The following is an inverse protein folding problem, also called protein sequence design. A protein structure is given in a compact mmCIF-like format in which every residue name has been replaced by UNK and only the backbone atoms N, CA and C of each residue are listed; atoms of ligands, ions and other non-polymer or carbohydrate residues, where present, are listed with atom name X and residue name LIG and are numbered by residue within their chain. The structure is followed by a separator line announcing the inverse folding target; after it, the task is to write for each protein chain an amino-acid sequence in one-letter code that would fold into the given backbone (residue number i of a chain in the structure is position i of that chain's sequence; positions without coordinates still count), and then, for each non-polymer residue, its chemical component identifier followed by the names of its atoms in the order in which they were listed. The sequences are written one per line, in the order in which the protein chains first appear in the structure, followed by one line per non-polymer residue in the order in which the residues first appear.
data_IF_152862885162
#
_entry.id   IF_152862885162
#
_cell.length_a   1.000
_cell.length_b   1.000
_cell.length_c   1.000
_cell.angle_alpha   90.00
_cell.angle_beta   90.00
_cell.angle_gamma   90.00
#
_symmetry.space_group_name_H-M   'P 1'
#
loop_
_entity.id
_entity.type
_entity.pdbx_description
1 polymer ?
#
# COMPACT_ATOMS: atom_id res chain seq x y z
N UNK A 1 16.84 41.79 27.61
CA UNK A 1 15.74 41.00 26.72
C UNK A 1 17.13 39.46 27.11
N UNK A 2 16.26 38.63 27.12
CA UNK A 2 16.99 37.63 27.43
C UNK A 2 17.74 36.68 26.10
N UNK A 3 19.00 36.25 25.65
CA UNK A 3 19.62 35.68 24.72
C UNK A 3 18.22 34.54 23.86
N UNK A 4 17.74 33.68 24.26
CA UNK A 4 16.86 33.28 24.05
C UNK A 4 16.12 33.64 23.19
N UNK A 5 15.49 34.66 23.54
CA UNK A 5 14.26 36.02 23.15
C UNK A 5 14.56 36.27 22.08
N UNK A 6 16.23 37.19 21.92
CA UNK A 6 16.65 37.72 20.78
C UNK A 6 17.26 36.73 19.54
N UNK A 7 16.80 35.35 19.86
CA UNK A 7 17.40 34.12 18.93
C UNK A 7 16.08 34.27 17.93
N UNK A 8 14.99 33.74 19.52
CA UNK A 8 14.00 33.80 18.40
C UNK A 8 13.27 34.33 17.87
N UNK A 9 13.53 36.05 17.80
CA UNK A 9 12.68 36.49 17.63
C UNK A 9 13.35 37.34 15.64
N UNK A 10 14.86 36.82 16.07
CA UNK A 10 15.61 36.61 14.91
C UNK A 10 15.20 36.04 14.01
N UNK A 11 15.01 34.24 14.27
CA UNK A 11 14.51 33.19 13.80
C UNK A 11 13.07 33.26 12.95
N UNK A 12 12.48 34.22 13.79
CA UNK A 12 11.00 34.86 12.89
C UNK A 12 11.22 35.39 11.92
N UNK A 13 11.97 36.33 12.03
CA UNK A 13 12.30 37.91 11.12
C UNK A 13 12.94 37.06 9.70
N UNK A 14 13.27 35.93 10.09
CA UNK A 14 14.11 35.01 8.72
C UNK A 14 12.71 34.03 8.58
N UNK A 15 12.42 34.04 8.86
CA UNK A 15 11.00 33.36 8.07
C UNK A 15 9.98 33.74 7.56
N UNK A 16 10.32 35.21 7.58
CA UNK A 16 8.76 35.77 7.32
C UNK A 16 9.76 36.40 6.35
N UNK A 17 11.01 36.83 6.01
CA UNK A 17 11.74 37.37 4.90
C UNK A 17 11.99 36.17 3.65
N UNK A 18 11.53 34.78 4.27
CA UNK A 18 11.55 33.67 3.11
C UNK A 18 10.44 33.59 2.61
N UNK A 19 9.00 33.53 3.16
CA UNK A 19 7.49 33.70 2.79
C UNK A 19 7.31 35.28 1.80
N UNK A 20 8.04 36.00 1.84
CA UNK A 20 7.82 37.48 1.06
C UNK A 20 8.52 36.51 -0.65
N UNK A 21 9.69 35.73 -0.51
CA UNK A 21 10.43 35.96 -1.72
C UNK A 21 9.91 34.77 -2.50
N UNK A 22 8.78 34.36 -2.10
CA UNK A 22 8.02 33.89 -3.61
C UNK A 22 7.95 34.21 -4.75
N UNK A 23 8.79 34.58 -5.14
CA UNK A 23 8.86 34.82 -6.63
C UNK A 23 8.66 33.21 -7.54
N UNK A 24 7.98 33.82 -8.08
CA UNK A 24 7.05 32.42 -9.27
C UNK A 24 7.93 31.69 -10.07
N UNK A 25 8.63 31.16 -9.54
CA UNK A 25 9.44 29.91 -10.64
C UNK A 25 8.38 29.21 -11.15
N UNK A 26 8.45 29.54 -12.53
CA UNK A 26 7.98 28.69 -13.49
C UNK A 26 8.65 27.13 -13.42
N UNK A 27 8.39 26.31 -13.19
CA UNK A 27 9.22 24.81 -13.32
C UNK A 27 9.03 24.59 -14.72
N UNK A 28 10.37 24.96 -15.61
CA UNK A 28 10.58 24.98 -16.72
C UNK A 28 11.44 23.13 -16.99
N UNK A 29 10.11 22.18 -16.73
CA UNK A 29 10.71 21.03 -16.79
C UNK A 29 11.59 20.74 -18.10
N UNK A 30 12.77 20.01 -18.09
CA UNK A 30 13.72 20.11 -18.98
C UNK A 30 13.85 18.39 -18.64
N UNK A 31 13.04 17.86 -19.06
CA UNK A 31 12.34 15.93 -19.30
C UNK A 31 13.54 15.65 -20.48
N UNK A 32 14.83 15.83 -20.03
CA UNK A 32 15.27 14.08 -20.62
C UNK A 32 14.82 12.89 -21.11
N UNK A 33 14.68 12.88 -22.32
CA UNK A 33 13.77 12.14 -23.06
C UNK A 33 14.39 10.55 -22.51
N UNK A 34 13.63 9.79 -21.62
CA UNK A 34 14.02 8.00 -21.59
C UNK A 34 13.65 7.14 -22.41
N UNK A 35 13.96 6.66 -23.37
CA UNK A 35 12.62 5.98 -24.48
C UNK A 35 12.52 4.83 -23.85
N UNK A 36 11.69 4.65 -23.11
CA UNK A 36 10.85 3.95 -22.45
C UNK A 36 9.82 4.20 -21.18
N UNK A 37 9.33 5.28 -21.70
CA UNK A 37 7.89 5.68 -20.78
C UNK A 37 6.37 4.90 -21.41
N UNK A 38 6.06 3.84 -21.16
CA UNK A 38 4.75 3.83 -21.07
C UNK A 38 3.61 4.51 -19.89
N UNK A 39 2.72 4.96 -20.10
CA UNK A 39 2.07 5.55 -19.62
C UNK A 39 1.04 4.33 -19.15
N UNK A 40 1.86 3.97 -17.23
CA UNK A 40 0.12 3.31 -16.62
C UNK A 40 -0.52 4.21 -15.91
N UNK A 41 -1.67 4.12 -16.75
CA UNK A 41 -2.40 5.43 -15.23
C UNK A 41 -2.80 4.44 -13.69
N UNK A 42 -1.96 5.56 -13.24
CA UNK A 42 -2.38 5.10 -11.90
C UNK A 42 -4.11 5.32 -11.18
N UNK A 43 -4.93 4.52 -11.94
CA UNK A 43 -5.84 4.84 -11.18
C UNK A 43 -6.24 3.63 -10.09
N UNK A 44 -5.66 3.86 -9.45
CA UNK A 44 -6.43 3.45 -7.90
C UNK A 44 -7.65 3.34 -7.56
N UNK A 45 -8.93 3.03 -8.15
CA UNK A 45 -10.11 2.56 -8.21
C UNK A 45 -10.43 1.05 -7.03
N UNK A 46 -10.02 0.85 -5.75
CA UNK A 46 -10.32 -0.61 -5.35
C UNK A 46 -12.08 -0.57 -5.60
N UNK A 47 -12.17 -0.76 -6.02
CA UNK A 47 -13.57 -2.21 -6.24
C UNK A 47 -14.13 -3.63 -6.89
N UNK A 48 -13.11 -4.50 -5.76
CA UNK A 48 -13.32 -5.75 -5.53
C UNK A 48 -15.33 -6.10 -5.54
N UNK A 49 -16.00 -5.76 -6.48
CA UNK A 49 -17.05 -5.86 -6.71
C UNK A 49 -17.72 -6.23 -8.07
N UNK A 50 -17.14 -6.44 -9.05
CA UNK A 50 -17.05 -6.78 -10.15
C UNK A 50 -17.92 -7.88 -10.60
N UNK A 51 -18.38 -8.96 -10.12
CA UNK A 51 -18.68 -9.96 -9.88
C UNK A 51 -20.39 -9.84 -9.79
N UNK A 52 -21.06 -8.80 -9.29
CA UNK A 52 -22.26 -8.50 -8.79
C UNK A 52 -22.79 -7.69 -9.81
N UNK A 53 -22.16 -6.91 -10.51
CA UNK A 53 -22.45 -6.35 -12.08
C UNK A 53 -22.86 -6.69 -13.17
N UNK A 54 -22.08 -7.50 -13.37
CA UNK A 54 -21.90 -8.55 -14.84
C UNK A 54 -23.38 -9.17 -15.09
N UNK A 55 -23.93 -10.21 -13.55
CA UNK A 55 -24.83 -10.58 -13.38
C UNK A 55 -26.29 -9.69 -13.77
N UNK A 56 -26.30 -8.73 -13.29
CA UNK A 56 -27.29 -7.68 -13.30
C UNK A 56 -28.07 -7.24 -14.50
N UNK A 57 -26.76 -7.30 -15.58
CA UNK A 57 -26.90 -6.47 -17.06
C UNK A 57 -27.48 -7.97 -17.81
N UNK A 58 -26.72 -8.99 -17.49
CA UNK A 58 -27.37 -10.49 -18.51
C UNK A 58 -28.94 -10.81 -18.02
N UNK A 59 -29.48 -10.76 -17.04
CA UNK A 59 -30.73 -10.71 -16.85
C UNK A 59 -31.70 -9.90 -17.22
N UNK A 60 -31.39 -8.55 -17.70
CA UNK A 60 -32.11 -7.36 -18.34
C UNK A 60 -31.98 -7.54 -19.97
N UNK A 61 -31.03 -8.01 -20.16
CA UNK A 61 -31.25 -8.45 -21.67
C UNK A 61 -31.83 -9.57 -22.58
N UNK A 62 -32.79 -10.72 -21.90
CA UNK A 62 -33.37 -11.67 -22.24
C UNK A 62 -34.38 -11.36 -23.03
N UNK A 63 -34.86 -9.95 -22.07
CA UNK A 63 -36.27 -9.80 -22.32
C UNK A 63 -36.67 -8.60 -23.21
N UNK A 64 -35.73 -7.90 -23.94
CA UNK A 64 -35.29 -6.86 -25.01
C UNK A 64 -35.65 -7.37 -26.02
N UNK A 65 -36.38 -6.33 -27.29
CA UNK A 65 -36.67 -6.75 -28.36
C UNK A 65 -35.68 -6.72 -29.24
N UNK A 66 -35.97 -7.00 -30.34
CA UNK A 66 -34.23 -7.10 -31.85
C UNK A 66 -34.46 -5.50 -32.22
N UNK A 67 -35.30 -4.40 -32.04
CA UNK A 67 -35.60 -3.37 -32.24
C UNK A 67 -33.97 -2.51 -31.48
N UNK A 68 -34.40 -2.89 -29.88
CA UNK A 68 -34.08 -1.89 -28.61
C UNK A 68 -32.21 -2.42 -28.76
N UNK A 69 -31.76 -3.02 -29.71
CA UNK A 69 -30.70 -3.48 -29.51
C UNK A 69 -29.43 -2.59 -30.07
N UNK A 70 -30.04 -1.85 -30.94
CA UNK A 70 -29.43 -0.46 -31.61
C UNK A 70 -29.10 0.05 -30.50
N UNK A 71 -29.90 0.54 -29.41
CA UNK A 71 -29.24 1.27 -28.47
C UNK A 71 -27.76 1.33 -27.58
N UNK A 72 -27.30 -0.37 -27.80
CA UNK A 72 -26.55 -0.88 -27.36
C UNK A 72 -24.97 -0.64 -28.04
N UNK A 73 -25.25 0.12 -29.21
CA UNK A 73 -24.37 -0.26 -30.28
C UNK A 73 -23.86 1.87 -30.58
N UNK A 74 -22.75 2.26 -30.52
CA UNK A 74 -22.78 3.97 -31.12
C UNK A 74 -21.09 3.41 -32.21
N UNK A 75 -21.33 4.57 -32.81
CA UNK A 75 -20.66 4.14 -34.05
C UNK A 75 -19.95 5.59 -34.35
N UNK A 76 -18.72 6.14 -34.04
CA UNK A 76 -17.97 6.99 -34.09
C UNK A 76 -18.14 7.33 -36.01
N UNK A 77 -17.24 8.74 -35.94
CA UNK A 77 -17.28 9.27 -37.58
C UNK A 77 -16.37 8.53 -38.22
N UNK A 78 -15.45 7.34 -37.50
CA UNK A 78 -14.27 7.29 -38.34
C UNK A 78 -15.12 5.49 -39.01
N UNK A 79 -16.68 5.19 -38.25
CA UNK A 79 -17.17 3.92 -38.76
C UNK A 79 -16.82 2.89 -37.81
N UNK A 80 -15.73 3.50 -36.29
CA UNK A 80 -15.27 2.49 -35.08
C UNK A 80 -16.78 2.25 -34.66
N UNK A 81 -16.88 1.04 -33.90
CA UNK A 81 -18.21 0.91 -33.87
C UNK A 81 -17.92 0.26 -31.82
N UNK A 82 -18.58 0.80 -31.49
CA UNK A 82 -18.16 0.63 -29.86
C UNK A 82 -19.73 0.03 -29.33
N UNK A 83 -19.32 -0.96 -28.57
CA UNK A 83 -20.79 -1.40 -27.91
C UNK A 83 -20.50 -1.53 -26.71
N UNK A 84 -22.20 -1.27 -25.87
CA UNK A 84 -21.83 -0.82 -24.59
C UNK A 84 -22.22 -2.56 -23.49
N UNK A 85 -22.21 -3.47 -23.93
CA UNK A 85 -22.18 -4.97 -23.47
C UNK A 85 -20.70 -5.73 -23.71
N UNK A 86 -20.17 -6.31 -23.40
CA UNK A 86 -19.09 -7.42 -23.40
C UNK A 86 -19.25 -8.70 -24.20
N UNK A 87 -18.54 -8.95 -25.16
CA UNK A 87 -18.59 -9.96 -25.73
C UNK A 87 -19.04 -11.51 -25.24
N UNK A 88 -19.84 -12.33 -25.85
CA UNK A 88 -20.12 -13.84 -25.18
C UNK A 88 -18.73 -13.83 -24.91
N UNK A 89 -18.30 -14.55 -23.53
CA UNK A 89 -16.95 -15.13 -23.13
C UNK A 89 -17.04 -16.64 -23.97
N UNK A 90 -17.66 -16.89 -24.13
CA UNK A 90 -17.25 -18.42 -25.00
C UNK A 90 -17.53 -17.81 -26.38
N UNK A 91 -16.01 -17.19 -26.97
CA UNK A 91 -15.75 -17.48 -28.05
C UNK A 91 -14.28 -17.49 -28.48
N UNK A 92 -14.11 -18.09 -29.50
CA UNK A 92 -12.37 -18.30 -29.47
C UNK A 92 -11.71 -16.80 -29.97
N UNK A 93 -11.12 -16.55 -28.84
CA UNK A 93 -10.08 -15.36 -29.09
C UNK A 93 -9.08 -15.35 -30.47
N UNK A 94 -9.65 -13.93 -31.26
CA UNK A 94 -8.69 -13.93 -32.51
C UNK A 94 -7.62 -14.12 -32.89
N UNK A 95 -7.39 -14.55 -33.70
CA UNK A 95 -6.04 -14.96 -34.28
C UNK A 95 -4.46 -13.72 -33.88
N UNK A 96 -4.99 -12.91 -33.62
CA UNK A 96 -4.60 -11.15 -33.39
C UNK A 96 -4.79 -10.94 -32.16
N UNK A 97 -3.66 -9.94 -31.53
CA UNK A 97 -3.89 -10.13 -29.96
C UNK A 97 -3.78 -11.30 -29.10
N UNK A 98 -2.87 -12.25 -29.74
CA UNK A 98 -2.83 -13.33 -28.33
C UNK A 98 -1.59 -12.77 -27.70
N UNK A 99 -2.02 -12.72 -26.27
CA UNK A 99 -1.08 -12.27 -25.26
C UNK A 99 0.11 -13.40 -25.34
N UNK A 100 1.05 -13.34 -25.57
CA UNK A 100 1.75 -14.71 -26.29
C UNK A 100 2.89 -14.93 -24.76
N UNK A 101 3.28 -13.58 -24.19
CA UNK A 101 3.96 -13.49 -23.11
C UNK A 101 3.27 -13.21 -22.10
N UNK A 102 2.81 -14.16 -20.77
CA UNK A 102 1.60 -13.62 -19.59
C UNK A 102 3.27 -13.35 -18.79
N UNK A 103 2.73 -12.20 -17.91
CA UNK A 103 3.68 -11.38 -17.17
C UNK A 103 4.13 -12.60 -15.79
N UNK A 104 5.07 -12.21 -15.29
CA UNK A 104 5.88 -13.29 -14.36
C UNK A 104 7.77 -13.28 -14.89
N UNK A 105 8.09 -14.34 -13.70
CA UNK A 105 9.10 -14.19 -13.70
C UNK A 105 9.67 -15.18 -14.53
N UNK A 106 11.18 -14.44 -14.99
CA UNK A 106 12.36 -15.05 -16.50
C UNK A 106 13.65 -15.48 -15.74
N UNK A 107 14.04 -16.16 -16.50
CA UNK A 107 15.13 -16.45 -16.61
C UNK A 107 15.88 -17.36 -14.86
N UNK A 108 16.84 -16.93 -14.53
CA UNK A 108 17.44 -17.18 -13.17
C UNK A 108 16.02 -17.76 -11.83
N UNK A 109 15.34 -16.45 -11.97
CA UNK A 109 14.30 -16.31 -10.71
C UNK A 109 13.85 -17.18 -11.03
N UNK A 110 13.29 -18.42 -11.88
CA UNK A 110 12.42 -19.51 -11.93
C UNK A 110 12.58 -20.23 -11.23
N UNK A 111 14.21 -20.74 -11.32
CA UNK A 111 14.71 -21.29 -9.95
C UNK A 111 14.85 -21.34 -8.60
N UNK A 112 14.57 -19.87 -8.43
CA UNK A 112 14.60 -19.93 -6.64
C UNK A 112 13.08 -20.22 -6.52
N UNK A 113 13.60 -20.51 -5.15
CA UNK A 113 12.36 -20.98 -4.37
C UNK A 113 12.42 -20.32 -3.20
N UNK A 114 13.72 -20.01 -2.27
CA UNK A 114 13.23 -18.78 -0.91
C UNK A 114 13.65 -17.83 -1.36
N UNK A 115 12.81 -16.38 -0.11
CA UNK A 115 13.41 -15.65 -0.64
C UNK A 115 14.87 -14.88 -0.23
N UNK A 116 16.01 -15.57 0.11
CA UNK A 116 16.97 -15.51 0.26
C UNK A 116 17.58 -15.70 -1.04
N UNK A 117 17.27 -16.75 -1.56
CA UNK A 117 17.66 -17.04 -3.31
C UNK A 117 17.04 -15.67 -4.33
N UNK A 118 16.07 -14.93 -4.14
CA UNK A 118 15.41 -14.23 -5.29
C UNK A 118 16.62 -13.02 -4.45
N UNK A 119 16.82 -12.51 -3.35
CA UNK A 119 17.40 -11.44 -2.81
C UNK A 119 19.07 -11.79 -3.65
N UNK A 120 19.75 -12.89 -3.69
CA UNK A 120 20.93 -13.11 -4.55
C UNK A 120 21.23 -12.54 -6.06
N UNK A 121 19.43 -12.78 -6.83
CA UNK A 121 19.51 -12.42 -8.08
C UNK A 121 19.83 -10.84 -8.10
N UNK A 122 19.27 -10.19 -7.09
CA UNK A 122 19.59 -8.44 -7.50
C UNK A 122 21.06 -8.12 -6.91
N UNK A 123 21.43 -8.76 -5.32
CA UNK A 123 23.02 -8.43 -4.72
C UNK A 123 23.26 -9.54 -4.58
N UNK A 124 24.39 -9.87 -5.58
CA UNK A 124 25.09 -10.72 -5.87
C UNK A 124 26.27 -10.81 -5.15
N UNK A 125 26.95 -11.97 -5.00
CA UNK A 125 28.05 -12.56 -4.21
C UNK A 125 29.20 -11.96 -4.67
N UNK A 126 29.57 -10.81 -5.82
CA UNK A 126 30.44 -10.30 -6.51
C UNK A 126 30.49 -8.49 -5.93
N UNK A 127 29.27 -8.07 -6.13
CA UNK A 127 28.64 -6.76 -5.43
C UNK A 127 29.08 -7.07 -3.93
N UNK A 128 28.34 -7.90 -3.14
CA UNK A 128 29.09 -7.94 -1.61
C UNK A 128 30.47 -7.80 -1.10
N UNK A 129 31.05 -8.65 -2.19
CA UNK A 129 32.70 -8.30 -2.54
C UNK A 129 33.32 -7.24 -2.37
N UNK A 130 32.91 -6.30 -3.44
CA UNK A 130 33.35 -5.03 -4.32
C UNK A 130 32.73 -4.23 -2.81
N UNK A 131 31.62 -4.11 -2.14
CA UNK A 131 31.31 -3.14 -1.36
C UNK A 131 32.47 -2.93 0.08
N UNK A 132 32.51 -4.36 0.20
CA UNK A 132 33.20 -4.78 1.30
C UNK A 132 34.84 -4.41 1.23
N UNK A 133 34.91 -4.57 -0.49
CA UNK A 133 36.78 -3.88 -0.44
C UNK A 133 36.75 -2.64 0.17
N UNK A 134 35.47 -1.87 -1.09
CA UNK A 134 35.36 -0.40 -0.97
C UNK A 134 35.26 0.33 0.57
N UNK A 135 34.54 -0.52 1.04
CA UNK A 135 33.87 -0.32 2.62
C UNK A 135 35.84 -0.39 3.36
N UNK A 136 36.22 -1.36 3.31
CA UNK A 136 37.27 -1.78 4.09
C UNK A 136 38.41 -0.47 3.81
N UNK A 137 39.13 -0.23 2.64
CA UNK A 137 39.62 1.03 2.14
C UNK A 137 39.37 2.68 2.51
N UNK A 138 37.98 2.98 2.76
CA UNK A 138 37.72 3.99 3.57
C UNK A 138 38.11 3.65 4.58
N UNK A 139 37.35 2.89 5.49
CA UNK A 139 38.33 2.34 7.10
C UNK A 139 39.64 2.71 7.04
N UNK A 140 40.17 2.16 6.13
CA UNK A 140 41.45 2.24 6.67
C UNK A 140 42.35 3.84 6.69
N UNK A 141 42.17 4.40 5.59
CA UNK A 141 41.76 5.84 5.47
C UNK A 141 41.27 7.10 6.89
N UNK A 142 40.51 6.74 7.38
CA UNK A 142 39.96 7.23 8.33
C UNK A 142 40.77 6.40 9.77
N UNK A 143 40.77 5.38 10.30
CA UNK A 143 41.22 4.71 10.91
C UNK A 143 42.28 5.47 12.07
N UNK A 144 43.03 6.18 11.44
CA UNK A 144 44.13 6.90 12.76
C UNK A 144 42.61 8.22 13.21
N UNK A 145 41.89 8.83 12.86
CA UNK A 145 40.94 9.41 13.54
C UNK A 145 40.39 8.52 15.27
N UNK A 146 40.37 7.39 15.20
CA UNK A 146 40.29 6.65 16.22
C UNK A 146 40.96 6.27 17.38
N UNK A 147 40.73 6.67 18.36
CA UNK A 147 41.67 5.95 19.58
C UNK A 147 42.25 4.43 19.95
N UNK A 148 40.78 3.94 19.33
CA UNK A 148 40.87 2.31 19.62
C UNK A 148 40.49 1.97 18.06
N UNK A 149 41.66 1.33 18.29
CA UNK A 149 41.85 0.03 17.02
C UNK A 149 40.22 -0.62 16.58
N UNK A 150 39.97 -1.35 17.96
CA UNK A 150 38.02 -1.66 17.69
C UNK A 150 37.26 -0.64 16.63
N UNK A 151 37.55 0.51 16.89
CA UNK A 151 35.90 1.33 16.31
C UNK A 151 36.35 1.72 15.27
N UNK A 152 37.38 1.41 14.26
CA UNK A 152 37.79 1.09 12.85
C UNK A 152 38.22 0.17 12.55
N UNK A 153 37.77 -1.36 12.96
CA UNK A 153 38.05 -2.46 12.51
C UNK A 153 37.04 -2.73 10.99
N UNK A 154 38.27 -3.51 10.07
CA UNK A 154 37.73 -3.79 8.48
C UNK A 154 36.56 -4.66 8.69
N UNK A 155 35.31 -4.36 7.79
CA UNK A 155 34.12 -5.22 7.84
C UNK A 155 34.35 -6.36 6.84
N UNK A 156 33.34 -7.54 7.10
CA UNK A 156 33.06 -8.91 6.23
C UNK A 156 31.63 -8.92 5.65
N UNK A 157 31.47 -9.93 5.41
CA UNK A 157 30.71 -10.09 4.04
C UNK A 157 28.84 -10.32 5.44
N UNK A 158 29.48 -10.66 6.32
CA UNK A 158 28.16 -11.08 7.18
C UNK A 158 27.82 -10.11 8.06
N UNK A 159 28.73 -9.45 8.20
CA UNK A 159 28.30 -7.61 8.68
C UNK A 159 27.85 -6.94 7.37
N UNK A 160 28.13 -7.07 6.46
CA UNK A 160 27.13 -6.18 5.89
C UNK A 160 26.05 -6.74 5.42
N UNK A 161 25.87 -7.82 5.49
CA UNK A 161 24.46 -9.15 5.34
C UNK A 161 23.58 -8.90 6.32
N UNK A 162 24.52 -8.75 7.95
CA UNK A 162 23.42 -8.01 8.96
C UNK A 162 23.37 -6.69 8.89
N UNK A 163 23.88 -5.32 8.12
CA UNK A 163 23.78 -4.07 8.14
C UNK A 163 22.34 -4.30 7.15
N UNK A 164 22.21 -4.79 5.66
CA UNK A 164 21.28 -4.75 5.06
C UNK A 164 20.11 -5.34 5.72
N UNK A 165 20.38 -6.31 6.77
CA UNK A 165 18.98 -7.04 7.37
C UNK A 165 18.55 -5.74 8.47
N UNK A 166 19.01 -5.53 9.50
CA UNK A 166 18.78 -4.16 9.69
C UNK A 166 17.89 -2.77 8.92
N UNK A 167 18.39 -2.56 7.74
CA UNK A 167 18.51 -1.71 6.74
C UNK A 167 16.24 -1.79 6.52
N UNK A 168 16.35 -3.18 5.62
CA UNK A 168 14.92 -4.05 5.67
C UNK A 168 14.63 -3.84 7.12
N UNK A 169 14.84 -4.13 8.20
CA UNK A 169 14.09 -3.86 9.44
C UNK A 169 13.40 -2.67 9.68
N UNK A 170 14.44 -1.86 9.25
CA UNK A 170 13.74 -0.35 9.29
C UNK A 170 12.92 0.25 8.46
N UNK A 171 12.97 -0.32 7.35
CA UNK A 171 11.89 0.14 6.21
C UNK A 171 10.77 -0.48 6.20
N UNK A 172 10.46 -1.79 6.93
CA UNK A 172 9.09 -2.70 7.49
C UNK A 172 8.97 -1.86 8.34
N UNK A 173 9.53 -0.99 9.28
CA UNK A 173 9.05 -0.25 10.26
C UNK A 173 8.71 0.90 10.24
N UNK A 174 8.96 1.54 8.69
CA UNK A 174 8.71 2.98 8.47
C UNK A 174 9.27 4.00 9.23
N UNK A 175 10.71 3.53 9.54
CA UNK A 175 11.64 3.79 10.52
C UNK A 175 12.48 4.72 9.41
N UNK A 176 12.12 5.62 8.80
CA UNK A 176 12.74 6.23 7.43
C UNK A 176 13.31 7.45 7.72
N UNK A 177 12.51 8.08 8.88
CA UNK A 177 12.82 9.58 9.16
C UNK A 177 13.43 9.45 10.78
N UNK A 178 13.48 8.46 11.33
CA UNK A 178 13.97 7.71 12.52
C UNK A 178 15.21 8.05 13.17
N UNK A 179 15.14 8.45 14.23
CA UNK A 179 16.76 8.41 14.66
C UNK A 179 17.48 7.17 14.87
N UNK A 180 18.92 6.83 14.57
CA UNK A 180 19.63 5.98 14.99
C UNK A 180 19.36 5.28 16.55
N UNK A 181 19.54 6.47 17.37
CA UNK A 181 19.50 6.18 18.74
C UNK A 181 18.41 6.13 19.09
N UNK A 182 17.16 6.88 18.70
CA UNK A 182 15.70 5.82 18.51
C UNK A 182 15.61 4.35 18.30
N UNK A 183 15.93 4.32 17.45
CA UNK A 183 16.31 2.75 16.49
C UNK A 183 17.17 1.48 17.59
N UNK A 184 18.10 2.17 18.27
CA UNK A 184 18.37 1.34 19.22
C UNK A 184 18.29 1.76 21.10
N UNK A 185 16.97 2.49 21.20
CA UNK A 185 16.81 3.03 22.27
C UNK A 185 16.39 1.50 23.22
N UNK A 186 16.54 1.25 24.54
CA UNK A 186 16.20 0.22 25.71
C UNK A 186 15.14 0.99 26.15
N UNK A 187 14.54 2.19 25.73
CA UNK A 187 13.33 2.32 26.63
C UNK A 187 11.89 2.29 26.18
N UNK A 188 11.87 0.84 25.16
CA UNK A 188 10.26 0.62 25.51
C UNK A 188 9.51 1.09 24.03
N UNK A 189 10.20 2.32 23.55
CA UNK A 189 9.81 2.82 22.11
C UNK A 189 10.64 2.66 21.18
N UNK A 190 10.76 1.03 21.12
CA UNK A 190 11.52 0.41 19.60
C UNK A 190 10.02 0.43 18.90
N UNK A 191 10.46 1.12 17.97
CA UNK A 191 9.56 0.86 16.42
C UNK A 191 8.92 -0.76 16.32
N UNK A 192 9.51 -1.15 16.60
CA UNK A 192 9.18 -2.67 16.67
C UNK A 192 7.80 -3.13 17.65
N UNK A 193 8.07 -2.43 19.06
CA UNK A 193 7.21 -2.36 19.39
C UNK A 193 5.95 -1.62 19.52
N UNK A 194 5.89 -0.55 18.97
CA UNK A 194 5.16 0.45 18.80
C UNK A 194 4.28 -0.12 17.91
N UNK A 195 4.48 -0.47 16.21
CA UNK A 195 4.37 -1.37 15.13
C UNK A 195 3.63 -2.45 15.90
N UNK A 196 3.86 -3.15 16.62
CA UNK A 196 3.38 -4.36 16.99
C UNK A 196 1.96 -4.55 17.49
N UNK A 197 2.31 -2.83 18.72
CA UNK A 197 0.97 -3.15 19.34
C UNK A 197 -0.07 -2.35 18.39
N UNK A 198 0.28 -1.42 17.23
CA UNK A 198 -0.68 -1.46 16.41
C UNK A 198 -1.37 -2.48 15.87
N UNK A 199 -0.11 -3.85 14.92
CA UNK A 199 -0.67 -4.72 14.21
C UNK A 199 -1.56 -6.13 14.93
N UNK A 200 -0.99 -6.11 16.04
CA UNK A 200 -1.67 -7.34 17.12
C UNK A 200 -3.08 -6.96 17.30
N UNK A 201 -3.98 -5.75 17.05
CA UNK A 201 -5.44 -5.80 16.81
C UNK A 201 -5.64 -5.57 15.08
N UNK A 202 -5.03 -6.31 14.24
CA UNK A 202 -5.43 -6.11 13.01
C UNK A 202 -6.58 -7.16 12.83
N UNK A 203 -7.29 -7.34 11.72
CA UNK A 203 -8.65 -8.39 12.09
C UNK A 203 -7.87 -9.45 11.36
N UNK A 204 -6.74 -9.17 9.81
CA UNK A 204 -6.48 -10.47 9.35
C UNK A 204 -5.23 -10.94 9.79
N UNK A 205 -4.70 -11.05 10.55
CA UNK A 205 -3.51 -11.40 11.22
C UNK A 205 -3.83 -13.01 11.85
N UNK A 206 -3.03 -13.65 11.35
CA UNK A 206 -3.30 -15.17 11.65
C UNK A 206 -2.87 -15.22 13.83
N UNK A 207 -4.23 -16.07 14.08
CA UNK A 207 -3.90 -16.32 15.40
C UNK A 207 -2.66 -16.50 16.12
N UNK A 208 -1.76 -17.42 15.61
CA UNK A 208 -1.07 -17.83 16.11
C UNK A 208 0.30 -16.59 16.09
N UNK A 209 0.70 -16.13 15.47
CA UNK A 209 0.84 -14.80 15.52
C UNK A 209 0.63 -13.70 15.94
N UNK A 210 -0.68 -13.11 15.62
CA UNK A 210 -1.39 -12.71 16.90
C UNK A 210 -0.96 -12.60 18.61
N UNK A 211 -1.51 -14.55 18.73
CA UNK A 211 -1.00 -14.64 20.50
C UNK A 211 0.66 -14.45 20.52
N UNK A 212 1.42 -14.60 19.36
CA UNK A 212 2.85 -14.25 20.07
C UNK A 212 3.62 -13.28 19.56
N UNK A 213 3.04 -11.90 19.12
CA UNK A 213 2.87 -10.64 19.09
C UNK A 213 2.06 -10.07 20.01
N UNK A 214 1.66 -10.21 20.67
CA UNK A 214 0.51 -9.75 22.15
C UNK A 214 1.26 -10.30 23.37
N UNK A 215 1.67 -11.46 23.45
CA UNK A 215 3.14 -11.85 24.71
C UNK A 215 4.43 -11.05 24.22
N UNK A 216 5.08 -10.66 23.39
CA UNK A 216 6.29 -10.27 22.92
C UNK A 216 5.79 -8.14 23.57
N UNK A 217 5.05 -7.97 22.69
CA UNK A 217 4.31 -6.42 22.71
C UNK A 217 3.67 -5.93 24.34
N UNK A 218 3.45 -7.44 25.36
CA UNK A 218 2.44 -6.86 26.62
C UNK A 218 1.43 -6.31 26.09
N UNK A 219 0.78 -6.32 25.04
CA UNK A 219 -0.47 -5.88 24.53
C UNK A 219 -1.95 -6.52 25.01
N UNK A 220 -2.59 -5.97 25.86
CA UNK A 220 -3.87 -7.05 25.96
C UNK A 220 -4.76 -7.74 24.29
N UNK A 221 -5.16 -8.43 24.30
CA UNK A 221 -5.58 -9.42 22.82
C UNK A 221 -7.08 -8.80 23.30
N UNK A 222 -7.74 -7.74 22.08
CA UNK A 222 -8.88 -7.56 22.00
C UNK A 222 -9.52 -8.79 21.44
N UNK A 223 -10.83 -8.98 22.31
CA UNK A 223 -11.13 -10.12 21.46
C UNK A 223 -11.92 -9.92 20.19
N UNK A 224 -11.41 -10.04 18.78
CA UNK A 224 -11.96 -10.18 17.92
C UNK A 224 -13.57 -10.31 18.16
N UNK A 225 -14.03 -9.49 17.48
CA UNK A 225 -16.25 -9.55 16.75
C UNK A 225 -15.99 -10.65 15.81
N UNK A 226 -17.00 -11.55 16.09
CA UNK A 226 -16.92 -12.52 15.59
C UNK A 226 -17.54 -12.17 14.10
N UNK A 227 -16.92 -12.34 13.38
CA UNK A 227 -17.47 -12.24 11.84
C UNK A 227 -18.58 -12.76 11.68
N UNK A 228 -19.77 -11.52 11.50
CA UNK A 228 -21.22 -11.81 11.57
C UNK A 228 -21.54 -13.25 10.65
N UNK A 229 -21.29 -14.29 10.43
CA UNK A 229 -22.08 -15.34 9.29
C UNK A 229 -22.98 -14.23 8.67
N UNK A 230 -23.10 -14.66 6.93
CA UNK A 230 -24.20 -14.32 6.09
C UNK A 230 -25.68 -14.67 6.68
N UNK A 231 -26.36 -13.29 7.51
CA UNK A 231 -27.24 -13.59 8.37
C UNK A 231 -28.20 -12.71 7.80
N UNK A 232 -29.06 -13.01 6.79
CA UNK A 232 -30.31 -12.37 6.58
C UNK A 232 -31.32 -11.87 7.47
N UNK A 233 -31.42 -10.54 7.34
CA UNK A 233 -32.35 -10.23 8.69
C UNK A 233 -33.60 -9.09 7.89
N UNK A 234 -34.76 -9.19 8.76
CA UNK A 234 -35.53 -8.16 8.23
C UNK A 234 -35.03 -6.73 8.19
N UNK A 235 -35.22 -5.98 7.22
CA UNK A 235 -35.29 -4.79 6.78
C UNK A 235 -35.95 -3.83 8.17
N UNK A 236 -35.24 -2.86 8.97
CA UNK A 236 -36.26 -2.43 10.16
C UNK A 236 -37.21 -1.46 9.44
N UNK A 237 -37.31 -1.41 8.45
CA UNK A 237 -38.09 0.20 8.11
C UNK A 237 -38.98 0.10 6.86
N UNK A 238 -38.79 -1.66 6.27
CA UNK A 238 -39.58 -2.28 5.14
C UNK A 238 -40.89 -2.81 5.87
N UNK A 239 -41.95 -3.46 5.46
CA UNK A 239 -42.83 -4.45 5.58
C UNK A 239 -42.17 -5.84 5.68
N UNK A 240 -41.96 -6.64 4.70
CA UNK A 240 -41.03 -7.61 4.45
C UNK A 240 -40.00 -8.12 3.88
N UNK A 241 -38.75 -6.86 3.34
CA UNK A 241 -37.76 -7.05 2.70
C UNK A 241 -36.40 -7.47 4.07
N UNK A 242 -36.14 -8.58 3.36
CA UNK A 242 -35.10 -8.96 4.08
C UNK A 242 -33.42 -8.69 3.18
N UNK A 243 -32.93 -8.89 4.23
CA UNK A 243 -31.16 -7.94 3.88
C UNK A 243 -29.98 -8.68 4.38
N UNK A 244 -29.22 -8.52 4.07
CA UNK A 244 -27.82 -9.03 4.24
C UNK A 244 -27.30 -7.92 5.18
N UNK A 245 -27.57 -6.48 5.05
CA UNK A 245 -26.84 -5.46 5.31
C UNK A 245 -27.08 -4.76 6.54
N UNK A 246 -26.31 -4.28 7.58
CA UNK A 246 -26.34 -3.89 8.92
C UNK A 246 -25.79 -2.18 8.87
N UNK A 247 -26.53 -1.44 9.47
CA UNK A 247 -25.67 -0.66 10.05
C UNK A 247 -24.57 -0.59 11.10
N UNK A 248 -23.20 0.33 10.85
CA UNK A 248 -22.12 -0.07 10.68
C UNK A 248 -22.09 0.81 12.57
N UNK A 249 -23.17 1.61 13.11
CA UNK A 249 -23.76 2.20 14.26
C UNK A 249 -24.16 1.52 15.03
N UNK A 250 -25.12 0.85 14.87
CA UNK A 250 -26.35 0.27 15.46
C UNK A 250 -26.60 -0.99 15.04
N UNK A 251 -25.64 -1.60 14.02
CA UNK A 251 -25.99 -3.00 13.78
C UNK A 251 -27.20 -3.77 13.21
N UNK A 252 -28.17 -2.33 13.68
CA UNK A 252 -29.82 -2.98 13.01
C UNK A 252 -29.62 -3.48 11.32
N UNK A 253 -30.45 -4.39 10.76
CA UNK A 253 -30.94 -4.74 9.53
C UNK A 253 -31.55 -3.66 8.83
N UNK A 254 -30.85 -3.29 7.65
CA UNK A 254 -31.24 -2.21 6.57
C UNK A 254 -31.17 -2.70 4.95
N UNK A 255 -32.01 -2.36 4.41
CA UNK A 255 -32.24 -2.93 2.74
C UNK A 255 -31.26 -1.74 2.51
N UNK A 256 -30.88 -1.42 1.06
CA UNK A 256 -29.73 -0.50 0.33
C UNK A 256 -30.97 0.78 0.07
N UNK A 257 -32.27 0.42 -0.24
CA UNK A 257 -33.27 1.90 -0.35
C UNK A 257 -33.15 2.76 0.99
N UNK A 258 -33.12 2.03 2.14
CA UNK A 258 -33.18 2.80 3.77
C UNK A 258 -31.58 2.88 4.01
N UNK A 259 -31.09 3.00 3.42
CA UNK A 259 -28.82 3.26 3.68
C UNK A 259 -27.89 2.12 3.40
N UNK A 260 -26.88 2.65 2.89
CA UNK A 260 -25.80 1.49 2.11
C UNK A 260 -24.57 1.48 3.73
N UNK A 261 -24.55 1.93 4.29
CA UNK A 261 -23.41 2.13 6.08
C UNK A 261 -24.11 2.08 6.69
N UNK A 262 -24.93 3.14 7.44
CA UNK A 262 -25.46 3.98 8.15
C UNK A 262 -27.05 4.04 8.10
N UNK A 263 -27.95 3.70 9.26
CA UNK A 263 -29.25 4.03 9.51
C UNK A 263 -29.53 5.12 9.32
N UNK A 264 -30.93 5.59 8.59
CA UNK A 264 -31.52 7.06 8.68
C UNK A 264 -31.42 7.58 10.18
N UNK A 265 -31.93 6.85 11.14
CA UNK A 265 -31.64 7.31 12.42
C UNK A 265 -30.42 7.74 13.16
N UNK A 266 -29.40 6.91 12.57
CA UNK A 266 -27.98 7.08 13.11
C UNK A 266 -27.08 8.47 12.10
N UNK A 267 -27.43 8.43 10.56
CA UNK A 267 -27.42 9.49 9.97
C UNK A 267 -27.71 10.59 10.39
N UNK A 268 -29.03 10.83 11.09
CA UNK A 268 -29.76 12.04 11.47
C UNK A 268 -29.13 12.80 13.02
N UNK A 269 -28.41 11.78 13.47
CA UNK A 269 -27.74 12.20 14.90
C UNK A 269 -26.24 12.75 14.84
N UNK A 270 -25.47 12.17 13.88
CA UNK A 270 -24.13 12.46 12.59
C UNK A 270 -23.82 13.16 11.60
N UNK A 271 -24.84 14.46 11.33
CA UNK A 271 -24.42 14.99 9.86
C UNK A 271 -23.35 15.30 9.24
N UNK A 272 -22.53 14.88 8.54
CA UNK A 272 -21.19 15.06 8.61
C UNK A 272 -20.69 16.62 9.21
#
# INVERSE_FOLDING_TARGET
MDDYAREVERLTQMYEEVATDEENFSDSDDSVADPQYEEVSDHQSESGLELEEDELYEELLVESSASERNHLQFEAKDGTKWRKMCFPKNVRTRQDNIIVRLPGVTGPAKNAASPREYWHLFIDENIMKELVQCTNVYIESISHKYTHKSDARSTNIPELRALFGLLYLAGVYHGGRTSVYEFWSNDGTELLMDYMKTRVNSQYLPREIRQLAAKISGTQLVERAELVENKRGKCAYCKDRKTRYTCRFCRKFICLEHTVPVCQECAAKFPE
#
